data_IF_524004880119
#
_entry.id   IF_524004880119
#
_cell.length_a   1.000
_cell.length_b   1.000
_cell.length_c   1.000
_cell.angle_alpha   90.00
_cell.angle_beta   90.00
_cell.angle_gamma   90.00
#
_symmetry.space_group_name_H-M   'P 1'
#
loop_
_entity.id
_entity.type
_entity.pdbx_description
1 polymer ?
#
# COMPACT_ATOMS: atom_id res chain seq x y z
N UNK A 1 -9.49 -4.88 -14.01
CA UNK A 1 -9.49 -4.28 -15.38
C UNK A 1 -7.52 -3.96 -14.57
N UNK A 2 -6.53 -3.79 -16.34
CA UNK A 2 -5.46 -3.90 -15.86
C UNK A 2 -5.04 -2.56 -15.60
N UNK A 3 -3.25 -2.22 -14.94
CA UNK A 3 -2.76 -1.33 -14.43
C UNK A 3 -3.14 0.00 -15.53
N UNK A 4 -2.07 -0.64 -16.70
CA UNK A 4 -1.99 0.90 -18.34
C UNK A 4 -3.72 1.02 -18.90
N UNK A 5 -4.37 -0.02 -18.49
CA UNK A 5 -6.08 0.76 -18.80
C UNK A 5 -6.49 1.83 -17.88
N UNK A 6 -6.32 1.06 -16.83
CA UNK A 6 -6.63 1.75 -15.34
C UNK A 6 -5.90 3.89 -15.47
N UNK A 7 -5.08 3.47 -15.88
CA UNK A 7 -4.16 4.66 -15.62
C UNK A 7 -4.86 5.65 -17.23
N UNK A 8 -4.22 5.26 -18.13
CA UNK A 8 -5.41 6.03 -19.51
C UNK A 8 -6.75 6.27 -19.45
N UNK A 9 -7.60 5.62 -18.00
CA UNK A 9 -8.92 6.17 -18.17
C UNK A 9 -8.82 7.36 -17.01
N UNK A 10 -7.91 7.14 -15.92
CA UNK A 10 -7.86 8.27 -15.26
C UNK A 10 -7.19 9.65 -15.99
N UNK A 11 -6.37 9.31 -16.92
CA UNK A 11 -5.67 10.41 -17.51
C UNK A 11 -6.94 11.06 -18.30
N UNK A 12 -7.89 10.11 -18.80
CA UNK A 12 -8.60 10.92 -19.82
C UNK A 12 -9.90 11.36 -19.33
N UNK A 13 -10.21 11.66 -17.88
CA UNK A 13 -11.09 12.12 -16.69
C UNK A 13 -10.16 13.60 -15.95
N UNK A 14 -9.55 13.38 -16.04
CA UNK A 14 -8.81 14.28 -15.32
C UNK A 14 -8.07 15.26 -16.29
N UNK A 15 -7.24 14.79 -17.50
CA UNK A 15 -6.48 15.70 -18.07
C UNK A 15 -7.60 17.16 -18.70
N UNK A 16 -8.72 16.74 -19.20
CA UNK A 16 -9.29 17.70 -19.77
C UNK A 16 -10.05 18.70 -18.38
N UNK A 17 -9.72 18.36 -17.53
CA UNK A 17 -10.64 19.42 -16.03
C UNK A 17 -9.78 19.71 -15.02
N UNK A 18 -8.58 19.25 -14.99
CA UNK A 18 -7.57 19.95 -14.15
C UNK A 18 -7.18 21.57 -14.00
N UNK A 19 -7.48 22.02 -13.10
CA UNK A 19 -7.28 23.59 -12.85
C UNK A 19 -5.44 23.47 -12.10
N UNK A 20 -5.14 23.21 -11.96
CA UNK A 20 -3.60 22.93 -11.70
C UNK A 20 -2.96 21.64 -11.76
N UNK A 21 -1.35 21.58 -12.02
CA UNK A 21 -0.71 20.11 -11.90
C UNK A 21 -1.16 18.98 -10.93
N UNK A 22 -0.88 17.61 -11.80
CA UNK A 22 -1.07 16.75 -10.91
C UNK A 22 -0.46 15.37 -11.05
N UNK A 23 -0.10 14.62 -10.25
CA UNK A 23 0.46 13.31 -10.65
C UNK A 23 -0.78 12.14 -10.31
N UNK A 24 -0.42 10.74 -10.19
CA UNK A 24 -1.28 9.52 -9.92
C UNK A 24 -0.22 8.30 -9.32
N UNK A 25 -0.72 7.97 -8.57
CA UNK A 25 -0.40 6.40 -7.87
C UNK A 25 -1.15 5.19 -8.65
N UNK A 26 -0.77 4.38 -8.84
CA UNK A 26 -1.29 3.24 -9.15
C UNK A 26 -1.40 2.31 -8.56
N UNK A 27 -2.72 2.05 -7.94
CA UNK A 27 -3.09 0.96 -7.22
C UNK A 27 -3.02 -0.72 -7.79
N UNK A 28 -2.59 -1.47 -7.04
CA UNK A 28 -2.21 -2.78 -7.46
C UNK A 28 -3.48 -3.51 -7.04
N UNK A 29 -4.52 -4.23 -7.20
CA UNK A 29 -5.14 -4.84 -6.36
C UNK A 29 -5.35 -6.42 -6.87
N UNK A 30 -4.58 -7.07 -7.63
CA UNK A 30 -4.08 -8.20 -7.99
C UNK A 30 -3.21 -8.57 -8.37
N UNK A 31 -2.26 -9.54 -8.67
CA UNK A 31 -1.06 -10.10 -8.47
C UNK A 31 -0.86 -11.33 -9.91
N UNK A 32 -0.12 -10.65 -10.89
CA UNK A 32 -0.19 -11.57 -12.00
C UNK A 32 1.57 -11.14 -12.58
N UNK A 33 2.01 -11.65 -13.27
CA UNK A 33 3.20 -11.68 -14.50
C UNK A 33 2.79 -10.28 -14.97
N UNK A 34 1.74 -10.73 -15.89
CA UNK A 34 0.79 -9.30 -16.30
C UNK A 34 0.98 -7.93 -15.57
N UNK A 35 0.65 -8.03 -14.54
CA UNK A 35 0.88 -6.83 -13.68
C UNK A 35 1.98 -6.88 -13.79
N UNK A 36 3.24 -7.56 -13.34
CA UNK A 36 4.10 -7.07 -13.33
C UNK A 36 4.50 -6.15 -14.63
N UNK A 37 4.41 -7.11 -16.06
CA UNK A 37 4.52 -6.21 -16.61
C UNK A 37 4.51 -4.63 -16.51
N UNK A 38 2.92 -4.69 -16.18
CA UNK A 38 2.62 -3.12 -16.55
C UNK A 38 2.83 -2.55 -15.56
N UNK A 39 3.64 -3.12 -14.63
CA UNK A 39 4.31 -1.71 -13.58
C UNK A 39 5.33 -1.44 -14.28
N UNK A 40 6.36 -2.55 -14.54
CA UNK A 40 7.22 -1.71 -15.20
C UNK A 40 6.80 -0.99 -16.62
N UNK A 41 5.85 -1.02 -17.47
CA UNK A 41 5.60 -0.44 -18.64
C UNK A 41 4.94 1.17 -17.49
N UNK A 42 4.46 1.22 -16.59
CA UNK A 42 3.96 2.57 -15.94
C UNK A 42 5.33 3.69 -15.62
N UNK A 43 6.26 2.55 -15.12
CA UNK A 43 7.43 3.90 -14.55
C UNK A 43 8.15 4.46 -16.12
N UNK A 44 7.89 4.39 -17.28
CA UNK A 44 8.18 4.61 -18.08
C UNK A 44 8.52 6.17 -18.22
N UNK A 45 8.86 7.01 -19.03
CA UNK A 45 8.88 8.60 -18.70
C UNK A 45 7.64 9.02 -19.48
N UNK A 46 6.88 8.15 -20.28
CA UNK A 46 5.45 8.53 -21.44
C UNK A 46 4.17 8.23 -19.97
N UNK A 47 4.27 7.45 -18.78
CA UNK A 47 3.39 7.57 -18.00
C UNK A 47 3.66 8.32 -16.91
N UNK A 48 5.06 8.14 -16.00
CA UNK A 48 5.82 8.86 -15.07
C UNK A 48 5.14 8.44 -13.54
N UNK A 49 4.46 6.72 -13.63
CA UNK A 49 3.99 6.60 -12.08
C UNK A 49 5.69 6.15 -11.07
N UNK A 50 5.89 6.80 -10.25
CA UNK A 50 6.43 5.93 -9.62
C UNK A 50 6.17 5.27 -8.29
N UNK A 51 5.01 5.89 -7.92
CA UNK A 51 4.58 4.44 -6.59
C UNK A 51 3.15 3.91 -6.91
N UNK A 52 3.18 2.61 -6.08
CA UNK A 52 2.00 1.65 -6.02
C UNK A 52 1.72 1.14 -4.81
N UNK A 53 0.26 1.53 -4.48
CA UNK A 53 -0.28 1.23 -3.41
C UNK A 53 -1.07 -0.15 -3.55
N UNK A 54 -1.04 -0.49 -2.41
CA UNK A 54 -0.92 -1.92 -2.19
C UNK A 54 -2.40 -1.89 -1.11
N UNK A 55 -2.98 -2.94 -0.76
CA UNK A 55 -4.44 -3.23 0.37
C UNK A 55 -4.20 -4.21 0.86
N UNK A 56 -3.33 -4.34 2.48
CA UNK A 56 -4.17 -5.28 3.26
C UNK A 56 -5.01 -5.42 3.73
N UNK A 57 -6.29 -4.73 3.17
CA UNK A 57 -7.72 -4.40 4.12
C UNK A 57 -8.68 -5.07 2.43
N UNK A 58 -10.07 -4.78 2.97
CA UNK A 58 -11.01 -4.62 1.57
C UNK A 58 -10.96 -6.44 1.00
N UNK A 59 -11.12 -7.20 1.92
CA UNK A 59 -10.75 -8.68 1.21
C UNK A 59 -11.68 -9.00 0.48
N UNK A 60 -11.60 -9.61 -0.77
CA UNK A 60 -12.69 -10.17 -1.97
C UNK A 60 -12.67 -8.56 -2.72
N UNK A 61 -12.17 -7.66 -2.21
CA UNK A 61 -11.85 -6.64 -3.30
C UNK A 61 -10.53 -5.98 -3.77
N UNK A 62 -9.79 -5.90 -2.66
CA UNK A 62 -8.42 -4.99 -3.12
C UNK A 62 -7.61 -5.79 -2.50
N UNK A 63 -7.44 -6.55 -1.49
CA UNK A 63 -6.81 -7.51 -1.10
C UNK A 63 -6.14 -8.31 -1.70
N UNK A 64 -4.60 -7.93 -1.55
CA UNK A 64 -3.47 -8.97 -2.22
C UNK A 64 -2.93 -9.41 -0.57
N UNK A 65 -2.30 -10.67 -0.86
CA UNK A 65 -2.23 -12.23 -0.32
C UNK A 65 -0.65 -11.26 0.21
N UNK A 66 0.14 -12.07 1.35
CA UNK A 66 1.41 -11.97 1.91
C UNK A 66 2.02 -12.10 0.79
N UNK A 67 2.27 -13.29 0.09
CA UNK A 67 2.95 -13.70 -1.08
C UNK A 67 2.70 -12.33 -2.31
N UNK A 68 1.84 -12.28 -2.70
CA UNK A 68 1.66 -11.11 -3.75
C UNK A 68 2.19 -10.01 -3.32
N UNK A 69 1.71 -9.62 -1.88
CA UNK A 69 2.17 -8.03 -1.23
C UNK A 69 3.84 -8.03 -1.70
N UNK A 70 4.41 -9.43 -1.52
CA UNK A 70 5.88 -9.54 -1.37
C UNK A 70 6.63 -9.19 -2.91
N UNK A 71 5.91 -9.91 -3.68
CA UNK A 71 6.36 -10.28 -5.14
C UNK A 71 6.26 -8.53 -5.67
N UNK A 72 4.91 -7.66 -5.38
CA UNK A 72 4.89 -6.27 -5.53
C UNK A 72 6.07 -5.63 -4.98
N UNK A 73 6.34 -5.98 -3.67
CA UNK A 73 7.89 -5.37 -3.57
C UNK A 73 8.77 -5.16 -4.10
N UNK A 74 9.13 -6.85 -4.29
CA UNK A 74 10.64 -7.05 -5.42
C UNK A 74 9.93 -6.14 -6.72
N UNK A 75 9.07 -6.25 -6.95
CA UNK A 75 8.71 -5.82 -8.62
C UNK A 75 9.32 -4.24 -8.13
N UNK A 76 8.88 -3.26 -7.44
CA UNK A 76 8.59 -1.58 -6.56
C UNK A 76 10.47 -1.45 -6.44
N UNK A 77 11.04 -2.53 -5.52
CA UNK A 77 12.77 -2.36 -5.69
C UNK A 77 13.29 -2.05 -6.52
N UNK A 78 13.18 -3.29 -7.68
CA UNK A 78 13.45 -3.32 -9.28
C UNK A 78 13.76 -2.01 -10.12
N UNK A 79 12.21 -1.81 -10.03
CA UNK A 79 12.32 -0.53 -10.98
C UNK A 79 11.99 0.55 -10.40
N UNK A 80 12.76 0.84 -8.96
CA UNK A 80 13.03 1.61 -8.73
C UNK A 80 11.50 2.88 -7.68
N UNK A 81 10.58 2.04 -8.34
CA UNK A 81 9.39 2.78 -7.41
C UNK A 81 8.76 2.45 -5.83
N UNK A 82 7.95 3.47 -5.33
CA UNK A 82 7.74 3.49 -4.19
C UNK A 82 6.46 2.18 -3.19
N UNK A 83 6.25 1.52 -3.00
CA UNK A 83 5.47 0.87 -2.50
C UNK A 83 4.55 1.35 -1.19
N UNK A 84 3.33 1.73 -1.53
CA UNK A 84 2.27 2.92 -0.67
C UNK A 84 1.63 1.15 -0.01
N UNK A 85 0.97 1.13 0.94
CA UNK A 85 0.24 0.36 1.56
C UNK A 85 -0.85 1.07 2.88
N UNK A 86 -2.32 0.76 2.21
CA UNK A 86 -3.31 0.37 3.32
C UNK A 86 -3.18 -0.55 4.02
N UNK A 87 -2.93 -0.51 5.21
CA UNK A 87 -1.72 -1.27 6.40
C UNK A 87 -3.11 -1.84 7.85
N UNK A 88 -4.26 -2.69 7.03
CA UNK A 88 -4.99 -3.22 8.24
C UNK A 88 -5.14 -4.41 7.94
N UNK A 89 -5.80 -5.55 9.08
CA UNK A 89 -5.29 -6.96 8.64
C UNK A 89 -6.98 -7.29 8.15
N UNK A 90 -6.79 -7.29 6.59
CA UNK A 90 -8.49 -7.59 6.16
C UNK A 90 -9.48 -8.83 6.56
N UNK A 91 -8.40 -9.68 6.87
CA UNK A 91 -9.66 -11.25 7.03
C UNK A 91 -10.49 -11.26 8.42
N UNK A 92 -9.43 -10.20 9.45
CA UNK A 92 -9.43 -10.15 10.65
C UNK A 92 -10.99 -9.27 10.70
N UNK A 93 -10.39 -7.75 10.15
CA UNK A 93 -11.51 -7.10 9.79
C UNK A 93 -13.09 -7.65 9.41
N UNK A 94 -12.92 -8.21 7.71
CA UNK A 94 -14.21 -9.09 7.69
C UNK A 94 -15.01 -10.08 8.99
N UNK A 95 -14.24 -10.65 9.63
CA UNK A 95 -14.99 -11.28 10.29
C UNK A 95 -15.59 -10.91 11.42
N UNK A 96 -15.17 -9.32 11.96
CA UNK A 96 -15.20 -8.79 13.38
C UNK A 96 -17.07 -7.60 12.85
N UNK A 97 -16.59 -7.59 11.12
CA UNK A 97 -17.91 -6.69 10.67
C UNK A 97 -19.30 -8.01 10.61
N UNK A 98 -18.80 -9.10 10.15
CA UNK A 98 -19.90 -9.76 9.94
C UNK A 98 -20.15 -10.63 11.22
N UNK A 99 -19.69 -10.54 12.12
CA UNK A 99 -19.87 -10.71 13.92
C UNK A 99 -20.70 -9.28 14.62
N UNK A 100 -20.63 -8.09 14.04
CA UNK A 100 -21.01 -7.19 15.18
C UNK A 100 -22.69 -6.75 14.06
N UNK A 101 -22.92 -7.09 12.36
CA UNK A 101 -23.95 -7.03 11.49
C UNK A 101 -24.83 -8.26 12.20
N UNK A 102 -24.61 -9.29 12.76
CA UNK A 102 -24.56 -10.33 13.50
C UNK A 102 -25.38 -10.22 14.85
N UNK A 103 -25.21 -9.11 15.83
CA UNK A 103 -25.41 -8.48 16.96
C UNK A 103 -26.27 -7.66 16.92
N UNK A 104 -26.47 -6.81 15.76
CA UNK A 104 -27.30 -6.31 15.18
C UNK A 104 -27.03 -4.51 15.12
N UNK A 105 -25.20 -4.89 15.15
CA UNK A 105 -24.82 -3.35 15.45
C UNK A 105 -24.87 -3.15 13.82
N UNK A 106 -25.57 -2.33 13.18
CA UNK A 106 -25.89 -1.69 12.12
C UNK A 106 -25.43 -0.15 11.78
N UNK A 107 -25.11 0.49 13.03
CA UNK A 107 -24.75 2.15 12.85
C UNK A 107 -23.89 2.42 12.68
N UNK A 108 -22.93 3.13 12.35
CA UNK A 108 -21.55 3.98 11.94
C UNK A 108 -20.67 3.47 13.32
N UNK A 109 -20.79 3.35 14.58
CA UNK A 109 -19.90 3.26 15.65
C UNK A 109 -19.61 1.63 14.74
N UNK A 110 -20.07 0.74 14.58
CA UNK A 110 -19.81 -0.59 14.01
C UNK A 110 -18.38 -0.60 13.37
N UNK A 111 -18.24 0.53 12.48
CA UNK A 111 -17.43 0.78 11.63
C UNK A 111 -15.92 1.05 12.40
N UNK A 112 -16.09 1.36 13.71
CA UNK A 112 -14.21 1.93 14.53
C UNK A 112 -14.69 0.63 15.23
N UNK A 113 -15.49 -0.09 16.07
CA UNK A 113 -15.38 -1.28 16.63
C UNK A 113 -15.30 -2.85 15.61
N UNK A 114 -15.09 -2.54 14.30
CA UNK A 114 -14.97 -3.61 13.76
C UNK A 114 -13.23 -3.67 13.46
N UNK A 115 -12.58 -2.35 13.72
CA UNK A 115 -11.37 -2.48 12.94
C UNK A 115 -10.41 -1.45 13.82
N UNK A 116 -10.19 -2.21 15.40
CA UNK A 116 -9.48 -1.90 16.45
C UNK A 116 -7.77 -1.60 15.93
N UNK A 117 -7.44 -0.59 16.61
CA UNK A 117 -6.47 0.21 16.14
C UNK A 117 -4.98 -1.19 15.97
N UNK A 118 -5.19 -2.34 17.05
CA UNK A 118 -4.36 -3.31 16.86
C UNK A 118 -4.38 -3.91 15.65
N UNK A 119 -5.18 -4.18 14.76
CA UNK A 119 -5.31 -4.74 13.05
C UNK A 119 -4.61 -3.37 12.46
N UNK A 120 -4.42 -2.54 12.36
CA UNK A 120 -3.29 -1.58 11.79
C UNK A 120 -1.97 -1.65 12.17
N UNK A 121 -1.96 -1.84 13.59
CA UNK A 121 -0.69 -2.29 13.99
C UNK A 121 0.06 -3.12 13.47
N UNK A 122 -0.73 -4.32 13.61
CA UNK A 122 0.04 -6.14 13.26
C UNK A 122 0.36 -5.60 11.60
N UNK A 123 -0.87 -5.29 11.30
CA UNK A 123 -0.66 -5.11 9.35
C UNK A 123 0.73 -3.99 9.05
N UNK A 124 0.45 -2.63 9.76
CA UNK A 124 2.13 -2.04 9.42
C UNK A 124 2.89 -2.53 9.78
N UNK A 125 3.41 -3.55 11.08
CA UNK A 125 4.48 -4.37 11.13
C UNK A 125 5.11 -5.10 10.44
N UNK A 126 4.20 -6.05 9.51
CA UNK A 126 3.91 -7.05 9.13
C UNK A 126 4.60 -6.40 7.64
N UNK A 127 3.77 -5.59 7.31
CA UNK A 127 4.42 -4.76 5.70
C UNK A 127 5.98 -4.40 6.43
N UNK A 128 6.47 -3.53 7.02
CA UNK A 128 7.72 -3.30 7.40
C UNK A 128 8.57 -4.28 7.82
N UNK A 129 8.44 -5.79 8.00
CA UNK A 129 8.92 -6.77 8.16
C UNK A 129 9.20 -7.13 6.20
N UNK A 130 8.48 -7.14 5.69
CA UNK A 130 8.48 -7.76 4.13
C UNK A 130 9.39 -6.61 3.24
N UNK A 131 8.90 -5.62 3.64
CA UNK A 131 9.82 -4.42 2.82
C UNK A 131 10.98 -4.19 2.96
N UNK A 132 11.42 -4.55 4.49
CA UNK A 132 12.76 -4.95 4.73
C UNK A 132 13.83 -5.71 3.94
N UNK A 133 13.15 -7.32 3.88
CA UNK A 133 13.54 -8.70 3.44
C UNK A 133 13.49 -8.33 1.86
N UNK A 134 12.46 -7.46 1.02
CA UNK A 134 12.28 -7.12 -0.38
C UNK A 134 13.19 -5.88 -0.57
N UNK A 135 14.12 -5.27 0.11
CA UNK A 135 14.39 -4.07 0.26
C UNK A 135 14.47 -3.23 -0.38
N UNK A 136 13.06 -2.97 0.05
CA UNK A 136 11.70 -1.94 -1.29
C UNK A 136 11.37 -0.40 -0.07
N UNK A 137 11.89 0.76 -0.68
CA UNK A 137 10.96 1.38 0.25
C UNK A 137 9.33 1.43 0.48
N UNK A 138 9.23 1.56 1.13
CA UNK A 138 7.94 1.48 1.74
C UNK A 138 7.06 2.65 2.64
N UNK A 139 5.71 3.02 2.29
CA UNK A 139 4.87 4.26 2.89
C UNK A 139 3.79 4.11 3.07
N UNK A 140 4.01 3.85 4.50
CA UNK A 140 2.27 3.53 5.39
C UNK A 140 1.30 4.66 5.55
N UNK A 141 0.45 4.63 4.38
CA UNK A 141 -0.86 5.86 4.03
C UNK A 141 -1.59 5.85 5.36
N UNK A 142 -2.48 7.31 5.54
CA UNK A 142 -3.24 7.36 6.53
C UNK A 142 -3.02 6.46 8.11
N UNK A 143 -2.23 7.03 8.68
CA UNK A 143 -1.22 6.07 9.86
C UNK A 143 -1.67 6.54 11.09
N UNK A 144 -3.37 5.99 11.49
CA UNK A 144 -4.60 6.43 12.35
C UNK A 144 -4.22 6.34 13.96
N UNK A 145 -3.61 5.29 14.13
CA UNK A 145 -3.07 4.61 15.00
C UNK A 145 -1.96 4.74 16.05
N UNK A 146 -1.80 5.11 17.39
CA UNK A 146 -0.17 4.52 18.12
C UNK A 146 0.67 3.73 18.33
N UNK A 147 -0.18 2.42 17.98
CA UNK A 147 0.44 1.06 17.77
C UNK A 147 1.38 1.47 16.38
N UNK A 148 0.51 1.63 15.14
CA UNK A 148 1.17 1.77 13.52
C UNK A 148 2.36 2.78 13.74
N UNK A 149 2.15 4.09 14.40
CA UNK A 149 3.13 4.94 14.92
C UNK A 149 4.60 4.30 15.31
N UNK A 150 4.24 3.86 16.59
CA UNK A 150 5.30 3.29 17.00
C UNK A 150 5.74 2.05 16.30
N UNK A 151 5.21 1.08 15.34
CA UNK A 151 5.78 0.56 15.04
C UNK A 151 6.85 0.82 13.71
N UNK A 152 6.72 1.70 13.05
CA UNK A 152 7.14 2.62 12.17
C UNK A 152 8.31 2.83 12.61
N UNK A 153 7.81 3.71 13.78
CA UNK A 153 9.21 4.41 14.28
C UNK A 153 10.53 3.66 14.50
N UNK A 154 9.54 1.97 15.20
CA UNK A 154 10.87 0.66 15.69
C UNK A 154 11.86 0.76 14.56
N UNK A 155 10.54 0.39 13.18
CA UNK A 155 11.36 -0.14 12.03
C UNK A 155 12.56 0.86 11.18
N UNK A 156 12.37 1.99 11.18
CA UNK A 156 13.54 3.42 11.24
C UNK A 156 14.37 3.43 11.91
N UNK A 157 14.33 3.24 13.14
CA UNK A 157 15.50 3.51 14.59
C UNK A 157 16.48 1.45 13.84
N UNK A 158 15.84 0.61 13.36
CA UNK A 158 16.77 -0.30 13.05
C UNK A 158 17.62 -0.04 11.79
N UNK A 159 17.25 0.57 11.20
CA UNK A 159 17.81 0.54 9.74
C UNK A 159 17.10 -0.51 8.77
N UNK A 160 16.07 -1.07 9.00
CA UNK A 160 15.37 -1.96 7.91
C UNK A 160 14.96 -1.08 6.69
N UNK A 161 15.22 -0.03 6.89
CA UNK A 161 15.31 0.60 5.06
C UNK A 161 16.20 1.33 4.93
N UNK A 162 17.45 0.85 5.37
CA UNK A 162 18.70 1.19 5.05
C UNK A 162 19.27 0.40 3.85
N UNK A 163 19.29 0.93 2.77
CA UNK A 163 20.32 0.48 1.34
C UNK A 163 21.77 0.38 1.44
N UNK A 164 22.16 -0.67 0.97
CA UNK A 164 23.57 -0.98 1.20
C UNK A 164 24.02 0.05 0.32
N UNK A 165 25.29 0.34 0.72
CA UNK A 165 26.44 1.96 0.29
C UNK A 165 26.30 1.50 -1.70
N UNK A 166 25.61 2.17 -2.32
CA UNK A 166 25.89 2.50 -3.55
C UNK A 166 24.56 3.26 -4.58
N UNK A 167 23.90 2.74 -3.89
CA UNK A 167 22.60 3.57 -4.42
C UNK A 167 21.67 4.73 -3.47
N UNK A 168 21.32 5.85 -3.94
CA UNK A 168 20.70 7.23 -3.83
C UNK A 168 20.26 6.78 -2.47
N UNK A 169 20.57 7.34 -0.61
CA UNK A 169 19.81 7.68 -0.03
C UNK A 169 18.32 7.83 -0.29
N UNK A 170 16.88 7.20 0.13
CA UNK A 170 15.67 7.37 -0.21
C UNK A 170 15.43 8.08 1.85
N UNK A 171 16.65 7.50 2.49
CA UNK A 171 16.53 7.08 4.00
C UNK A 171 15.62 8.21 4.69
N UNK A 172 14.77 9.24 4.34
CA UNK A 172 14.45 10.16 5.17
C UNK A 172 12.97 9.87 4.83
N UNK A 173 12.07 9.77 3.74
CA UNK A 173 10.70 9.60 3.31
C UNK A 173 10.13 8.21 3.39
N UNK A 174 10.37 7.50 4.44
CA UNK A 174 9.13 6.91 5.55
C UNK A 174 8.05 7.91 5.64
N UNK A 175 7.57 8.63 4.45
CA UNK A 175 6.70 10.00 4.97
C UNK A 175 5.55 9.11 5.18
N UNK A 176 4.86 9.00 6.83
CA UNK A 176 3.52 9.02 7.01
C UNK A 176 3.54 10.53 7.00
N UNK A 177 1.67 10.08 6.73
CA UNK A 177 1.13 11.11 6.06
C UNK A 177 0.04 10.69 6.74
#
# INVERSE_FOLDING_TARGET
MMPVEAYKQWRGWADPKVCCDYGLSMAITSWSPEVEKEMEELVKPEYGINSFKFFLAYSGLFMVRDEEFYQGMLTCSRIGAVARVHAENGPVIAEKCKALLQEGVTGPEGHTQSRPEELEAEATNRACVMASQANCPLYVVHVMSKGAAKAIAEHRQKGACKREEGRRKFLDDMVVA
#
